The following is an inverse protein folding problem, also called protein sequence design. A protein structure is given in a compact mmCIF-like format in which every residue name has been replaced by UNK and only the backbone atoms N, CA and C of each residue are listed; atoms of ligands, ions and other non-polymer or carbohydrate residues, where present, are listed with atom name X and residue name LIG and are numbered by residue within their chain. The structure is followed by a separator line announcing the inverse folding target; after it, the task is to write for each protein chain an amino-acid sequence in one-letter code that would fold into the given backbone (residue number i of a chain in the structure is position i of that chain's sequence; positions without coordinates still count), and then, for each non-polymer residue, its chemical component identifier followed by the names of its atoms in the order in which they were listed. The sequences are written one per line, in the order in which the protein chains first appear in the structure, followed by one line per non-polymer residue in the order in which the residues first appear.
data_IF_462049332530
#
_entry.id   IF_462049332530
#
_cell.length_a   1.000
_cell.length_b   1.000
_cell.length_c   1.000
_cell.angle_alpha   90.00
_cell.angle_beta   90.00
_cell.angle_gamma   90.00
#
_symmetry.space_group_name_H-M   'P 1'
#
loop_
_entity.id
_entity.type
_entity.pdbx_description
1 polymer ?
#
# COMPACT_ATOMS: atom_id res chain seq x y z
N UNK A 1 11.56 22.92 6.30
CA UNK A 1 12.10 22.04 5.21
C UNK A 1 13.47 21.62 6.29
N UNK A 2 13.62 20.07 6.17
CA UNK A 2 14.95 19.64 7.09
C UNK A 2 15.59 19.27 6.12
N UNK A 3 16.65 19.42 6.10
CA UNK A 3 18.61 18.86 5.35
C UNK A 3 19.05 17.89 5.26
N UNK A 4 18.67 17.13 4.86
CA UNK A 4 19.46 15.52 4.73
C UNK A 4 20.58 15.23 3.84
N UNK A 5 22.28 15.40 4.43
CA UNK A 5 22.83 14.72 3.64
C UNK A 5 23.66 13.40 3.40
N UNK A 6 23.44 12.80 2.36
CA UNK A 6 23.78 11.53 2.23
C UNK A 6 25.04 11.42 1.35
N UNK A 7 25.69 10.48 1.21
CA UNK A 7 27.00 9.78 0.03
C UNK A 7 26.38 9.40 -0.68
N UNK A 8 26.15 9.36 -1.80
CA UNK A 8 25.99 8.46 -3.05
C UNK A 8 27.02 8.07 -3.81
N UNK A 9 27.27 7.21 -4.85
CA UNK A 9 28.32 6.50 -5.21
C UNK A 9 27.65 7.35 -6.63
N UNK A 10 29.35 7.83 -7.44
CA UNK A 10 29.24 8.31 -8.77
C UNK A 10 27.94 7.95 -9.36
N UNK A 11 27.91 6.79 -9.83
CA UNK A 11 26.99 6.15 -10.67
C UNK A 11 25.54 6.62 -10.37
N UNK A 12 25.36 6.44 -9.28
CA UNK A 12 23.85 6.39 -8.84
C UNK A 12 23.51 8.18 -8.98
N UNK A 13 24.58 9.14 -8.68
CA UNK A 13 24.20 10.78 -8.89
C UNK A 13 24.00 11.05 -10.61
N UNK A 14 25.11 10.34 -11.49
CA UNK A 14 24.85 10.22 -12.87
C UNK A 14 23.19 9.38 -13.09
N UNK A 15 23.08 8.64 -12.95
CA UNK A 15 22.09 7.83 -13.09
C UNK A 15 20.23 9.17 -12.28
N UNK A 16 20.45 9.93 -11.17
CA UNK A 16 19.80 10.94 -10.81
C UNK A 16 20.06 11.48 -11.57
N UNK A 17 20.86 12.18 -12.25
CA UNK A 17 21.13 13.51 -13.13
C UNK A 17 20.29 13.22 -14.50
N UNK A 18 20.34 11.55 -14.72
CA UNK A 18 19.47 11.93 -16.33
C UNK A 18 17.71 11.89 -16.07
N UNK A 19 17.62 11.04 -14.69
CA UNK A 19 16.37 10.59 -14.53
C UNK A 19 15.53 12.75 -14.28
N UNK A 20 16.78 12.99 -13.86
CA UNK A 20 16.10 14.71 -13.26
C UNK A 20 15.90 15.53 -14.34
N UNK A 21 16.76 15.30 -15.62
CA UNK A 21 16.90 16.06 -16.85
C UNK A 21 15.40 15.38 -17.87
N UNK A 22 14.99 13.91 -17.80
CA UNK A 22 14.12 13.36 -18.49
C UNK A 22 12.53 13.22 -17.57
N UNK A 23 12.60 13.70 -16.60
CA UNK A 23 11.28 14.09 -16.48
C UNK A 23 11.23 15.76 -15.76
N UNK A 24 12.14 16.40 -16.36
CA UNK A 24 12.08 18.15 -15.54
C UNK A 24 11.93 18.32 -14.59
N UNK A 25 12.59 17.69 -13.60
CA UNK A 25 12.59 17.91 -12.53
C UNK A 25 14.32 18.24 -11.24
N UNK A 26 13.82 18.71 -10.13
CA UNK A 26 15.15 19.22 -9.84
C UNK A 26 15.49 17.37 -9.29
N UNK A 27 17.17 17.38 -8.75
CA UNK A 27 17.56 16.21 -8.24
C UNK A 27 16.66 16.16 -6.97
N UNK A 28 16.93 17.27 -5.94
CA UNK A 28 16.02 16.94 -4.73
C UNK A 28 14.78 16.65 -4.52
N UNK A 29 14.16 16.91 -5.85
CA UNK A 29 12.39 16.70 -6.11
C UNK A 29 12.46 15.42 -6.03
N UNK A 30 13.26 14.44 -6.91
CA UNK A 30 13.26 13.55 -7.56
C UNK A 30 13.52 12.25 -6.60
N UNK A 31 14.66 12.53 -5.28
CA UNK A 31 14.97 11.99 -4.48
C UNK A 31 13.94 11.95 -3.42
N UNK A 32 13.26 13.11 -3.39
CA UNK A 32 12.27 13.52 -2.21
C UNK A 32 11.10 12.57 -2.64
N UNK A 33 10.57 12.26 -3.98
CA UNK A 33 9.28 11.66 -4.06
C UNK A 33 9.99 10.01 -3.79
N UNK A 34 11.26 9.83 -4.38
CA UNK A 34 11.56 8.16 -4.63
C UNK A 34 11.32 7.51 -2.58
N UNK A 35 12.03 8.73 -1.91
CA UNK A 35 12.06 8.40 -0.50
C UNK A 35 10.25 8.51 0.33
N UNK A 36 9.60 8.80 -0.58
CA UNK A 36 8.12 9.28 -0.17
C UNK A 36 7.67 7.44 -1.06
N UNK A 37 7.80 7.11 -2.04
CA UNK A 37 7.50 5.79 -2.67
C UNK A 37 7.82 4.66 -2.03
N UNK A 38 9.36 4.78 -1.41
CA UNK A 38 9.87 3.73 -0.19
C UNK A 38 9.07 3.89 0.55
N UNK A 39 8.89 4.85 1.50
CA UNK A 39 8.22 4.40 2.99
C UNK A 39 6.89 4.16 2.52
N UNK A 40 6.01 4.37 1.51
CA UNK A 40 5.13 3.86 1.29
C UNK A 40 5.03 2.41 0.95
N UNK A 41 5.52 1.83 0.44
CA UNK A 41 5.97 0.45 -0.24
C UNK A 41 7.04 -0.39 1.21
N UNK A 42 7.46 0.60 1.96
CA UNK A 42 7.72 -0.47 3.51
C UNK A 42 6.87 0.03 4.28
N UNK A 43 5.81 0.50 4.61
CA UNK A 43 5.00 0.72 5.44
C UNK A 43 3.78 -0.11 4.72
N UNK A 44 3.29 -0.20 3.68
CA UNK A 44 2.36 -1.28 3.09
C UNK A 44 2.95 -2.80 3.32
N UNK A 45 4.01 -2.80 3.34
CA UNK A 45 4.36 -4.89 3.62
C UNK A 45 4.49 -4.90 4.82
N UNK A 46 4.61 -3.57 5.98
CA UNK A 46 4.38 -3.64 7.49
C UNK A 46 2.94 -3.81 7.94
N UNK A 47 1.96 -2.61 7.27
CA UNK A 47 0.82 -2.61 7.06
C UNK A 47 -0.08 -3.74 6.43
N UNK A 48 0.42 -4.59 6.13
CA UNK A 48 0.06 -6.36 6.25
C UNK A 48 -0.32 -6.38 7.56
N UNK A 49 -0.44 -5.27 8.63
CA UNK A 49 -1.82 -5.92 9.52
C UNK A 49 -2.36 -7.15 9.08
N UNK A 50 -3.34 -8.25 10.05
CA UNK A 50 -3.72 -8.86 9.75
C UNK A 50 -5.05 -8.98 8.62
N UNK A 51 -5.14 -9.87 7.71
CA UNK A 51 -6.40 -9.10 6.90
C UNK A 51 -7.36 -9.08 7.74
N UNK A 52 -7.81 -9.07 8.74
CA UNK A 52 -8.81 -8.10 10.21
C UNK A 52 -8.17 -6.96 9.93
N UNK A 53 -7.30 -6.48 10.22
CA UNK A 53 -7.15 -4.95 10.09
C UNK A 53 -7.34 -4.17 8.33
N UNK A 54 -7.50 -4.48 7.76
CA UNK A 54 -7.77 -4.08 6.21
C UNK A 54 -9.33 -4.23 6.33
N UNK A 55 -10.12 -5.18 6.93
CA UNK A 55 -11.32 -5.63 6.60
C UNK A 55 -12.36 -5.27 8.40
N UNK A 56 -11.81 -4.53 9.07
CA UNK A 56 -11.86 -4.13 10.50
C UNK A 56 -13.48 -3.00 10.47
N UNK A 57 -13.83 -2.24 9.56
CA UNK A 57 -14.61 -1.39 9.52
C UNK A 57 -15.65 -2.39 8.68
N UNK A 58 -15.39 -3.26 7.99
CA UNK A 58 -17.06 -4.51 7.46
C UNK A 58 -17.07 -5.07 8.63
N UNK A 59 -16.32 -5.59 9.62
CA UNK A 59 -16.81 -6.33 10.96
C UNK A 59 -17.87 -5.98 11.71
N UNK A 60 -18.86 -6.56 11.87
CA UNK A 60 -20.42 -5.77 12.11
C UNK A 60 -21.01 -4.88 10.90
N UNK A 61 -21.05 -4.41 9.81
CA UNK A 61 -21.26 -3.46 8.97
C UNK A 61 -22.98 -3.94 8.65
N UNK A 62 -23.20 -5.27 8.88
CA UNK A 62 -24.39 -6.11 8.82
C UNK A 62 -25.28 -6.58 9.82
N UNK A 63 -26.42 -5.71 9.79
CA UNK A 63 -27.36 -6.29 11.13
C UNK A 63 -28.90 -6.97 10.64
N UNK A 64 -29.14 -7.88 11.34
CA UNK A 64 -30.41 -8.54 11.31
C UNK A 64 -30.77 -9.95 10.63
N UNK A 65 -29.22 -10.52 10.28
CA UNK A 65 -29.19 -11.65 9.57
C UNK A 65 -29.15 -13.10 10.89
N UNK A 66 -29.78 -14.44 10.28
CA UNK A 66 -29.51 -15.32 11.49
C UNK A 66 -28.37 -15.50 11.93
N UNK A 67 -28.18 -15.58 12.88
CA UNK A 67 -26.72 -15.76 14.29
C UNK A 67 -25.77 -17.10 13.33
N UNK A 68 -26.11 -17.83 12.50
CA UNK A 68 -25.56 -19.03 12.26
C UNK A 68 -25.36 -19.31 10.70
N UNK A 69 -25.55 -18.03 9.73
CA UNK A 69 -25.61 -17.90 8.65
C UNK A 69 -24.22 -18.21 8.03
N UNK A 70 -23.00 -18.18 8.67
CA UNK A 70 -21.49 -18.61 8.06
C UNK A 70 -21.54 -20.13 8.55
N UNK A 71 -22.12 -20.83 9.01
CA UNK A 71 -22.27 -22.17 9.77
C UNK A 71 -23.05 -23.29 9.62
N UNK A 72 -24.28 -22.81 9.04
CA UNK A 72 -25.52 -23.83 8.26
C UNK A 72 -25.36 -23.65 7.14
N UNK A 73 -25.13 -24.97 6.41
CA UNK A 73 -25.14 -25.38 4.77
C UNK A 73 -26.38 -24.70 4.73
N UNK A 74 -27.51 -24.82 4.93
CA UNK A 74 -29.11 -25.02 4.43
C UNK A 74 -29.65 -23.36 3.73
N UNK A 75 -28.41 -22.16 4.63
CA UNK A 75 -28.67 -21.04 3.86
C UNK A 75 -27.44 -20.87 2.50
N UNK A 76 -27.10 -21.65 2.19
CA UNK A 76 -26.66 -21.99 0.94
C UNK A 76 -27.03 -22.68 -0.22
N UNK A 77 -27.89 -23.25 0.32
CA UNK A 77 -28.97 -24.12 -1.04
C UNK A 77 -29.20 -23.35 -2.19
N UNK A 78 -28.81 -23.57 -3.72
CA UNK A 78 -29.66 -23.13 -4.88
C UNK A 78 -27.97 -21.93 -5.00
N UNK A 79 -27.40 -21.31 -4.03
CA UNK A 79 -26.35 -20.83 -4.34
C UNK A 79 -25.34 -21.22 -5.76
N UNK A 80 -24.85 -20.09 -6.55
CA UNK A 80 -23.83 -20.52 -8.04
C UNK A 80 -24.89 -21.24 -8.93
N UNK A 81 -26.25 -21.75 -8.85
CA UNK A 81 -26.77 -22.24 -9.70
C UNK A 81 -27.30 -21.00 -10.76
N UNK A 82 -26.03 -20.95 -11.66
CA UNK A 82 -26.63 -20.19 -13.32
C UNK A 82 -25.78 -20.29 -14.24
#
# INVERSE_FOLDING_TARGET
MNTLTVKLPEQLDEQLAALARREHLSKSEVVRQALAAYIRQSTAKSDAGSSLDSVMDLVGCFEGGPADLSSNPDHLAGFGLR
#
